data_IF_925318321996
#
_entry.id   IF_925318321996
#
_cell.length_a   1.000
_cell.length_b   1.000
_cell.length_c   1.000
_cell.angle_alpha   90.00
_cell.angle_beta   90.00
_cell.angle_gamma   90.00
#
_symmetry.space_group_name_H-M   'P 1'
#
loop_
_entity.id
_entity.type
_entity.pdbx_description
1 polymer ?
#
# COMPACT_ATOMS: atom_id res chain seq x y z
N UNK A 1 41.39 12.50 -22.93
CA UNK A 1 41.66 12.15 -21.68
C UNK A 1 41.10 12.47 -20.37
N UNK A 2 39.93 10.99 -20.00
CA UNK A 2 39.43 12.27 -18.84
C UNK A 2 38.11 12.99 -19.12
N UNK A 3 37.18 12.87 -18.30
CA UNK A 3 36.40 11.71 -17.41
C UNK A 3 34.83 11.71 -17.90
N UNK A 4 33.75 10.64 -17.67
CA UNK A 4 32.70 10.61 -17.10
C UNK A 4 32.74 9.64 -16.22
N UNK A 5 32.27 9.96 -14.82
CA UNK A 5 31.73 8.80 -13.53
C UNK A 5 30.30 8.44 -14.54
N UNK A 6 29.92 6.99 -14.27
CA UNK A 6 28.62 6.79 -14.49
C UNK A 6 28.27 6.64 -12.93
N UNK A 7 27.69 7.60 -13.09
CA UNK A 7 26.04 8.02 -12.25
C UNK A 7 25.06 6.46 -12.26
N UNK A 8 25.09 5.25 -11.60
CA UNK A 8 24.31 4.94 -11.13
C UNK A 8 22.95 5.44 -11.01
N UNK A 9 22.16 5.11 -11.48
CA UNK A 9 20.61 6.30 -11.41
C UNK A 9 20.00 4.98 -10.63
N UNK A 10 19.85 5.66 -9.05
CA UNK A 10 18.36 4.26 -8.72
C UNK A 10 17.37 4.64 -9.06
N UNK A 11 17.02 3.59 -9.77
CA UNK A 11 15.62 3.37 -10.30
C UNK A 11 14.67 2.80 -9.07
N UNK A 12 14.20 3.65 -7.99
CA UNK A 12 13.29 3.83 -7.46
C UNK A 12 12.01 3.65 -8.29
N UNK A 13 11.12 2.67 -7.80
CA UNK A 13 10.16 2.34 -8.71
C UNK A 13 8.73 3.55 -8.29
N UNK A 14 8.65 4.34 -8.59
CA UNK A 14 7.70 5.57 -8.35
C UNK A 14 6.47 4.80 -9.37
N UNK A 15 5.83 4.22 -7.84
CA UNK A 15 4.49 4.14 -8.44
C UNK A 15 3.79 4.97 -8.55
N UNK A 16 2.80 4.95 -10.05
CA UNK A 16 2.56 6.48 -10.42
C UNK A 16 1.40 6.62 -9.07
N UNK A 17 1.46 7.88 -8.80
CA UNK A 17 0.93 8.90 -7.40
C UNK A 17 0.01 9.59 -8.94
N UNK A 18 -1.42 8.91 -8.97
CA UNK A 18 -2.17 9.55 -10.14
C UNK A 18 -3.25 8.92 -9.48
N UNK A 19 -3.85 8.17 -8.36
CA UNK A 19 -4.92 7.67 -7.90
C UNK A 19 -5.75 8.69 -7.28
N UNK A 20 -7.05 9.73 -7.84
CA UNK A 20 -7.84 10.32 -7.46
C UNK A 20 -8.75 9.95 -6.27
N UNK A 21 -8.39 9.36 -5.48
CA UNK A 21 -9.25 8.88 -4.04
C UNK A 21 -9.34 9.85 -2.85
N UNK A 22 -10.17 9.94 -2.39
CA UNK A 22 -10.47 10.81 -1.55
C UNK A 22 -9.71 10.54 0.10
N UNK A 23 -9.31 11.63 0.77
CA UNK A 23 -8.81 12.04 2.07
C UNK A 23 -8.54 9.86 2.78
N UNK A 24 -9.59 9.61 3.12
CA UNK A 24 -10.00 8.41 3.84
C UNK A 24 -9.83 7.74 3.00
N UNK A 25 -10.03 6.77 2.02
CA UNK A 25 -9.40 5.62 0.78
C UNK A 25 -7.81 5.95 1.16
N UNK A 26 -7.05 6.63 0.42
CA UNK A 26 -5.48 7.17 1.07
C UNK A 26 -4.90 6.50 1.96
N UNK A 27 -5.61 6.88 2.97
CA UNK A 27 -5.37 6.81 4.34
C UNK A 27 -5.72 5.28 4.76
N UNK A 28 -6.20 5.05 4.44
CA UNK A 28 -6.85 3.08 4.10
C UNK A 28 -5.87 2.43 3.72
N UNK A 29 -5.05 2.83 2.27
CA UNK A 29 -4.33 2.44 2.18
C UNK A 29 -2.91 2.53 2.87
N UNK A 30 -2.34 3.35 3.24
CA UNK A 30 -1.13 3.68 3.88
C UNK A 30 -1.28 2.82 5.02
N UNK A 31 -2.39 2.49 5.89
CA UNK A 31 -2.88 1.71 6.89
C UNK A 31 -2.36 0.34 6.20
N UNK A 32 -3.35 -0.02 5.59
CA UNK A 32 -2.87 -1.07 4.51
C UNK A 32 -1.72 -2.31 4.41
N UNK A 33 -0.83 -0.96 4.03
CA UNK A 33 0.80 -1.71 3.72
C UNK A 33 1.44 -1.65 5.57
N UNK A 34 1.14 -0.98 6.60
CA UNK A 34 1.75 -1.30 7.51
C UNK A 34 1.22 -2.65 8.21
N UNK A 35 -0.39 -2.59 8.03
CA UNK A 35 -1.01 -3.49 8.47
C UNK A 35 -0.36 -4.81 8.45
N UNK A 36 -0.48 -5.01 6.56
CA UNK A 36 0.20 -6.26 6.02
C UNK A 36 0.87 -6.58 6.62
N UNK A 37 2.49 -5.77 6.55
CA UNK A 37 3.79 -6.53 7.30
C UNK A 37 3.26 -6.88 8.76
N UNK A 38 2.76 -6.57 9.90
CA UNK A 38 2.49 -6.85 10.92
C UNK A 38 1.38 -7.93 11.01
N UNK A 39 0.66 -8.28 9.90
CA UNK A 39 -0.53 -9.28 10.16
C UNK A 39 0.80 -10.66 9.60
N UNK A 40 1.29 -10.55 8.58
CA UNK A 40 2.43 -11.26 7.74
C UNK A 40 3.64 -12.01 8.99
N UNK A 41 4.54 -10.93 9.73
CA UNK A 41 4.90 -11.49 11.18
C UNK A 41 3.86 -12.25 12.11
N UNK A 42 2.53 -11.98 12.25
CA UNK A 42 1.84 -12.57 12.87
C UNK A 42 1.48 -13.70 12.53
N UNK A 43 1.11 -14.28 11.18
CA UNK A 43 0.36 -14.92 10.39
C UNK A 43 -1.30 -14.76 10.66
N UNK A 44 -1.84 -13.66 10.46
CA UNK A 44 -3.05 -13.29 10.17
C UNK A 44 -3.56 -13.07 8.91
N UNK A 45 -4.06 -14.80 8.70
CA UNK A 45 -4.44 -14.37 7.11
C UNK A 45 -5.65 -13.83 6.72
N UNK A 46 -6.32 -13.50 7.53
CA UNK A 46 -7.52 -13.06 7.16
C UNK A 46 -7.43 -11.58 7.26
N UNK A 47 -6.81 -10.63 7.97
CA UNK A 47 -6.23 -9.14 8.07
C UNK A 47 -5.19 -9.30 6.76
N UNK A 48 -4.32 -10.03 6.04
CA UNK A 48 -3.59 -9.89 4.79
C UNK A 48 -4.54 -10.69 4.19
N UNK A 49 -5.46 -11.33 3.69
CA UNK A 49 -6.58 -10.89 2.51
C UNK A 49 -6.85 -9.67 2.62
N UNK A 50 -7.52 -9.16 3.74
CA UNK A 50 -8.51 -7.71 3.62
C UNK A 50 -7.17 -6.94 3.23
N UNK A 51 -6.37 -6.40 3.48
CA UNK A 51 -5.12 -5.65 3.11
C UNK A 51 -4.72 -5.57 1.99
N UNK A 52 -4.68 -6.81 1.09
CA UNK A 52 -4.51 -7.29 0.05
C UNK A 52 -6.16 -6.47 -1.15
N UNK A 53 -6.97 -6.71 -0.90
CA UNK A 53 -8.34 -6.44 -1.25
C UNK A 53 -8.06 -4.90 -1.17
N UNK A 54 -7.71 -4.06 -0.37
CA UNK A 54 -7.93 -2.43 0.29
C UNK A 54 -6.47 -1.88 -0.57
N UNK A 55 -5.29 -2.44 -0.52
CA UNK A 55 -4.53 -2.01 -1.72
C UNK A 55 -4.75 -2.37 -3.29
N UNK A 56 -5.25 -3.83 -3.63
CA UNK A 56 -5.16 -3.91 -4.99
C UNK A 56 -6.75 -2.99 -5.50
N UNK A 57 -7.81 -2.69 -4.78
CA UNK A 57 -8.81 -1.41 -4.94
C UNK A 57 -8.25 -0.55 -6.06
N UNK A 58 -7.16 0.50 -5.04
CA UNK A 58 -6.47 1.51 -4.68
C UNK A 58 -5.61 1.39 -6.42
N UNK A 59 -5.03 0.20 -6.42
CA UNK A 59 -3.56 0.19 -7.46
C UNK A 59 -4.77 -0.20 -8.78
N UNK A 60 -6.01 -0.46 -8.74
CA UNK A 60 -7.06 -0.71 -9.86
C UNK A 60 -8.01 0.49 -10.10
N UNK A 61 -7.71 1.62 -9.02
CA UNK A 61 -8.69 2.83 -9.18
C UNK A 61 -9.89 2.39 -9.06
N UNK A 62 -10.35 1.41 -7.95
CA UNK A 62 -11.75 1.40 -7.47
C UNK A 62 -11.56 1.62 -6.05
N UNK A 63 -12.68 1.49 -5.22
CA UNK A 63 -13.23 1.59 -3.67
C UNK A 63 -13.16 0.29 -2.85
N UNK A 64 -12.43 0.41 -2.08
CA UNK A 64 -12.33 -1.23 -0.96
C UNK A 64 -13.67 -1.26 -0.33
N UNK A 65 -14.02 -2.25 -0.33
CA UNK A 65 -14.98 -2.81 0.69
C UNK A 65 -15.06 -2.29 2.09
N UNK A 66 -16.18 -1.61 2.27
CA UNK A 66 -16.14 -0.84 3.60
C UNK A 66 -15.78 -1.72 5.26
N UNK A 67 -15.55 -3.13 4.72
CA UNK A 67 -15.85 -4.17 5.84
C UNK A 67 -13.54 -4.35 5.79
N UNK A 68 -13.29 -4.78 4.61
CA UNK A 68 -11.88 -4.07 4.36
C UNK A 68 -10.85 -3.09 4.99
N UNK A 69 -11.62 -2.13 4.73
CA UNK A 69 -11.57 -0.54 5.25
C UNK A 69 -11.89 -0.51 7.03
N UNK A 70 -12.55 -1.48 7.20
CA UNK A 70 -12.54 -0.90 8.89
C UNK A 70 -11.87 -1.92 9.59
N UNK A 71 -11.55 -3.06 9.11
CA UNK A 71 -10.50 -3.76 9.40
C UNK A 71 -9.46 -3.39 9.71
N UNK A 72 -8.52 -2.60 8.57
CA UNK A 72 -7.61 -2.41 8.34
C UNK A 72 -7.25 -1.14 9.17
N UNK A 73 -8.34 0.09 9.10
CA UNK A 73 -7.92 1.26 10.01
C UNK A 73 -8.66 0.76 12.07
N UNK A 74 -9.15 -0.49 11.98
CA UNK A 74 -9.24 -0.90 13.15
C UNK A 74 -7.95 -1.93 13.62
N UNK A 75 -7.05 -2.11 12.76
CA UNK A 75 -6.05 -3.72 13.32
C UNK A 75 -5.44 -3.42 14.71
N UNK A 76 -5.03 -2.09 15.14
CA UNK A 76 -4.01 -1.68 15.72
C UNK A 76 -4.40 -1.21 17.21
N UNK A 77 -6.17 -1.04 17.00
CA UNK A 77 -6.96 -0.47 18.21
C UNK A 77 -7.07 -1.39 19.03
#
# INVERSE_FOLDING_TARGET
MLPQFGTAIRKNKSLPVDAGGSAPEKASVDAAWLVLEAANDLGDHAAIAACRRVIDAELNGTVAGSADIDLVLGYFR
#
